data_IF_368122950686
#
_entry.id   IF_368122950686
#
_cell.length_a   1.000
_cell.length_b   1.000
_cell.length_c   1.000
_cell.angle_alpha   90.00
_cell.angle_beta   90.00
_cell.angle_gamma   90.00
#
_symmetry.space_group_name_H-M   'P 1'
#
loop_
_entity.id
_entity.type
_entity.pdbx_description
1 polymer ?
#
# COMPACT_ATOMS: atom_id res chain seq x y z
N UNK A 1 -15.54 14.53 -10.78
CA UNK A 1 -15.32 13.75 -10.09
C UNK A 1 -14.41 14.58 -9.08
N UNK A 2 -14.70 14.51 -7.91
CA UNK A 2 -13.50 14.96 -7.05
C UNK A 2 -12.42 14.10 -6.42
N UNK A 3 -11.37 14.26 -6.45
CA UNK A 3 -10.77 13.88 -5.34
C UNK A 3 -10.70 13.03 -4.40
N UNK A 4 -11.59 13.46 -3.41
CA UNK A 4 -11.42 12.54 -2.28
C UNK A 4 -12.69 11.86 -2.70
N UNK A 5 -13.46 11.30 -3.60
CA UNK A 5 -14.14 10.40 -3.93
C UNK A 5 -13.41 9.22 -4.90
N UNK A 6 -12.29 9.75 -5.68
CA UNK A 6 -11.46 8.60 -6.13
C UNK A 6 -10.70 7.51 -5.44
N UNK A 7 -9.86 8.74 -4.31
CA UNK A 7 -9.39 8.43 -3.08
C UNK A 7 -10.06 6.98 -2.43
N UNK A 8 -11.23 7.48 -2.45
CA UNK A 8 -12.37 6.97 -1.42
C UNK A 8 -12.81 5.48 -1.89
N UNK A 9 -13.34 5.37 -3.58
CA UNK A 9 -13.65 4.08 -4.04
C UNK A 9 -11.84 3.71 -4.15
N UNK A 10 -11.20 3.74 -4.66
CA UNK A 10 -9.94 2.79 -4.15
C UNK A 10 -9.73 2.19 -3.48
N UNK A 11 -10.00 2.89 -1.91
CA UNK A 11 -9.93 2.28 -0.55
C UNK A 11 -11.37 0.99 -0.46
N UNK A 12 -12.49 1.58 -1.03
CA UNK A 12 -13.98 0.43 -0.65
C UNK A 12 -13.53 -0.46 -1.87
N UNK A 13 -12.74 -0.06 -2.92
CA UNK A 13 -12.71 -1.45 -3.61
C UNK A 13 -12.10 -2.34 -2.89
N UNK A 14 -10.65 -1.42 -2.52
CA UNK A 14 -9.26 -2.75 -2.26
C UNK A 14 -10.30 -3.68 -1.13
N UNK A 15 -10.63 -2.65 0.36
CA UNK A 15 -11.73 -3.01 1.26
C UNK A 15 -12.25 -4.56 0.75
N UNK A 16 -13.42 -4.43 -0.46
CA UNK A 16 -14.01 -5.08 -0.22
C UNK A 16 -13.60 -6.77 -1.40
N UNK A 17 -12.60 -6.24 -1.90
CA UNK A 17 -11.96 -7.56 -2.29
C UNK A 17 -10.84 -8.06 -1.68
N UNK A 18 -10.74 -7.83 0.06
CA UNK A 18 -10.19 -8.89 0.50
C UNK A 18 -10.81 -9.12 1.92
N UNK A 19 -12.26 -9.15 2.12
CA UNK A 19 -13.17 -9.30 2.45
C UNK A 19 -12.95 -10.47 3.09
N UNK A 20 -13.39 -11.47 2.02
CA UNK A 20 -13.66 -12.89 1.58
C UNK A 20 -12.27 -13.75 2.07
N UNK A 21 -11.30 -13.01 2.26
CA UNK A 21 -10.55 -13.74 2.40
C UNK A 21 -9.60 -13.88 3.99
N UNK A 22 -9.38 -15.08 4.28
CA UNK A 22 -9.33 -15.05 5.84
C UNK A 22 -8.03 -15.47 6.43
N UNK A 23 -7.00 -15.57 5.47
CA UNK A 23 -5.95 -15.14 6.04
C UNK A 23 -5.21 -13.87 6.12
N UNK A 24 -5.18 -13.39 7.07
CA UNK A 24 -4.37 -12.11 7.91
C UNK A 24 -3.08 -11.43 6.48
N UNK A 25 -2.41 -12.42 6.66
CA UNK A 25 -0.85 -12.20 5.35
C UNK A 25 -1.52 -12.21 4.16
N UNK A 26 -2.90 -13.38 3.73
CA UNK A 26 -3.08 -12.89 2.14
C UNK A 26 -4.12 -11.55 2.32
N UNK A 27 -4.94 -11.54 3.16
CA UNK A 27 -5.11 -10.07 2.81
C UNK A 27 -4.52 -9.06 2.47
N UNK A 28 -3.65 -9.02 3.44
CA UNK A 28 -2.34 -8.18 2.96
C UNK A 28 -1.98 -7.69 1.69
N UNK A 29 -1.07 -9.25 1.44
CA UNK A 29 -0.37 -9.38 0.26
C UNK A 29 -1.88 -8.99 -0.80
N UNK A 30 -3.07 -9.16 -0.86
CA UNK A 30 -4.11 -8.83 -1.86
C UNK A 30 -4.06 -7.10 -1.87
N UNK A 31 -4.15 -6.68 -0.65
CA UNK A 31 -4.74 -5.06 -0.13
C UNK A 31 -3.38 -4.40 -1.20
N UNK A 32 -2.27 -4.87 -0.62
CA UNK A 32 -0.78 -4.32 -0.94
C UNK A 32 -0.68 -4.06 -2.46
N UNK A 33 -0.91 -5.46 -3.46
CA UNK A 33 -1.32 -5.29 -4.93
C UNK A 33 -2.39 -4.04 -5.06
N UNK A 34 -3.46 -4.51 -5.06
CA UNK A 34 -4.36 -3.58 -5.51
C UNK A 34 -3.54 -1.97 -5.56
N UNK A 35 -3.03 -1.53 -3.96
CA UNK A 35 -2.74 -0.49 -3.77
C UNK A 35 -1.83 0.05 -4.73
N UNK A 36 -0.71 -0.81 -4.58
CA UNK A 36 0.56 -0.82 -5.57
C UNK A 36 0.20 -0.54 -7.20
N UNK A 37 -1.23 -0.82 -7.43
CA UNK A 37 -1.07 -1.35 -9.00
C UNK A 37 -2.27 0.31 -8.99
N UNK A 38 -2.60 0.68 -7.79
CA UNK A 38 -3.24 2.19 -8.27
C UNK A 38 -2.30 3.71 -8.38
N UNK A 39 -0.71 3.28 -8.12
CA UNK A 39 0.18 4.23 -7.79
C UNK A 39 0.84 4.28 -9.02
N UNK A 40 0.38 4.53 -10.08
CA UNK A 40 1.63 4.41 -11.47
C UNK A 40 1.53 6.00 -11.55
N UNK A 41 2.48 6.19 -12.71
CA UNK A 41 2.34 7.58 -13.30
C UNK A 41 1.60 8.55 -13.32
N UNK A 42 0.42 8.27 -13.46
CA UNK A 42 -0.87 9.17 -13.75
C UNK A 42 -1.22 9.64 -12.53
N UNK A 43 -0.96 8.30 -11.42
CA UNK A 43 -1.92 8.68 -10.34
C UNK A 43 -1.07 9.97 -9.84
N UNK A 44 0.29 9.60 -9.81
CA UNK A 44 1.70 10.88 -8.98
C UNK A 44 1.25 11.98 -9.63
N UNK A 45 1.40 12.24 -10.67
CA UNK A 45 0.65 13.64 -11.25
C UNK A 45 -0.57 13.94 -10.82
N UNK A 46 -1.55 13.24 -10.73
CA UNK A 46 -2.72 13.54 -10.09
C UNK A 46 -2.67 14.16 -8.52
N UNK A 47 -2.05 13.10 -7.80
CA UNK A 47 -1.66 13.40 -6.18
C UNK A 47 -1.15 14.96 -6.06
N UNK A 48 -0.31 15.08 -7.08
CA UNK A 48 0.87 16.64 -7.15
C UNK A 48 -0.23 17.66 -7.47
N UNK A 49 -0.69 17.18 -8.42
CA UNK A 49 -2.10 18.62 -8.95
C UNK A 49 -2.97 18.73 -7.95
N UNK A 50 -3.74 17.65 -6.80
CA UNK A 50 -4.43 17.66 -5.63
C UNK A 50 -3.40 18.41 -4.39
N UNK A 51 -2.34 18.63 -4.41
CA UNK A 51 -2.09 18.94 -3.25
C UNK A 51 -1.57 20.61 -3.76
N UNK A 52 -1.66 20.81 -4.49
CA UNK A 52 -1.54 21.91 -5.11
C UNK A 52 -2.98 22.79 -4.92
N UNK A 53 -4.14 22.29 -4.62
CA UNK A 53 -5.00 22.83 -4.04
C UNK A 53 -5.37 22.94 -3.02
N UNK A 54 -6.31 23.82 -1.99
CA UNK A 54 -6.34 23.92 -0.98
C UNK A 54 -7.17 23.08 -0.19
N UNK A 55 -6.63 22.70 0.68
CA UNK A 55 -7.54 21.48 1.69
C UNK A 55 -7.46 20.22 0.98
N UNK A 56 -6.77 19.53 -0.18
CA UNK A 56 -6.90 18.39 -0.57
C UNK A 56 -5.58 17.73 -0.04
N UNK A 57 -4.50 18.64 0.30
CA UNK A 57 -3.30 17.67 1.70
C UNK A 57 -3.50 16.70 2.33
N UNK A 58 -4.92 17.63 3.28
CA UNK A 58 -5.31 16.71 3.93
C UNK A 58 -6.09 15.41 3.88
N UNK A 59 -6.36 15.35 2.29
CA UNK A 59 -7.08 13.93 2.31
C UNK A 59 -6.03 13.11 1.75
N UNK A 60 -5.44 13.46 1.26
CA UNK A 60 -3.81 12.94 0.31
C UNK A 60 -3.63 12.00 1.58
N UNK A 61 -2.73 12.99 2.49
CA UNK A 61 -2.33 12.19 4.09
C UNK A 61 -3.16 11.34 4.60
N UNK A 62 -4.44 11.94 4.50
CA UNK A 62 -5.22 10.51 5.46
C UNK A 62 -5.30 9.79 4.70
N UNK A 63 -5.24 9.13 3.34
CA UNK A 63 -5.58 8.26 2.82
C UNK A 63 -4.18 7.43 3.01
N UNK A 64 -2.75 8.05 2.69
CA UNK A 64 -1.51 7.41 3.00
C UNK A 64 -1.53 6.77 4.86
N UNK A 65 -2.27 7.55 5.57
CA UNK A 65 -2.21 7.25 6.81
C UNK A 65 -3.32 6.06 6.63
N UNK A 66 -4.23 5.92 6.38
CA UNK A 66 -4.85 4.94 6.11
C UNK A 66 -4.79 3.64 5.64
N UNK A 67 -3.58 3.65 4.56
CA UNK A 67 -3.07 2.42 3.82
C UNK A 67 -2.19 2.01 5.34
N UNK A 68 -1.22 3.09 5.16
CA UNK A 68 -0.25 2.52 6.92
C UNK A 68 -0.60 1.80 8.05
N UNK A 69 -2.16 2.83 8.65
CA UNK A 69 -2.66 1.97 9.64
C UNK A 69 -3.42 0.81 9.32
N UNK A 70 -4.00 0.33 8.10
CA UNK A 70 -4.42 -1.09 7.83
C UNK A 70 -3.51 -2.21 7.46
N UNK A 71 -2.37 -1.19 6.88
CA UNK A 71 -1.09 -2.83 6.87
C UNK A 71 -0.51 -3.00 8.19
N UNK A 72 -0.59 -2.33 9.12
CA UNK A 72 -0.27 -2.86 10.65
C UNK A 72 -1.21 -3.71 11.13
N UNK A 73 -2.51 -2.97 10.82
CA UNK A 73 -2.94 -4.04 11.58
C UNK A 73 -3.62 -5.24 10.99
N UNK A 74 -3.59 -5.26 9.71
CA UNK A 74 -3.17 -6.39 9.26
C UNK A 74 -1.76 -7.91 9.87
N UNK A 75 -0.97 -6.81 9.72
CA UNK A 75 0.93 -7.03 10.30
C UNK A 75 0.58 -7.98 11.74
N UNK A 76 -0.29 -6.72 12.48
CA UNK A 76 -0.51 -7.62 13.91
C UNK A 76 -1.50 -8.60 14.05
N UNK A 77 -2.59 -9.09 13.56
CA UNK A 77 -3.70 -10.00 12.96
C UNK A 77 -2.50 -11.45 11.97
N UNK A 78 -1.80 -10.76 11.25
CA UNK A 78 -0.66 -12.10 10.99
C UNK A 78 -0.40 -12.62 12.08
N UNK A 79 0.58 -11.76 12.84
CA UNK A 79 0.78 -12.58 13.76
C UNK A 79 0.52 -12.94 15.17
N UNK A 80 -0.73 -12.92 15.10
CA UNK A 80 -1.72 -13.33 16.33
C UNK A 80 -2.13 -14.93 15.48
N UNK A 81 -2.19 -14.81 14.43
CA UNK A 81 -2.11 -15.54 13.92
C UNK A 81 -1.54 -16.97 13.36
N UNK A 82 0.24 -16.69 13.85
CA UNK A 82 1.50 -17.52 13.56
C UNK A 82 1.52 -17.58 12.34
N UNK A 83 1.16 -16.49 11.19
CA UNK A 83 1.18 -17.10 10.01
C UNK A 83 2.88 -15.97 9.74
N UNK A 84 3.10 -15.13 10.55
CA UNK A 84 4.97 -14.15 10.31
C UNK A 84 5.34 -14.44 11.63
N UNK A 85 6.75 -14.12 10.84
CA UNK A 85 7.68 -14.09 12.30
C UNK A 85 7.92 -12.87 13.15
N UNK A 86 8.15 -12.56 14.36
CA UNK A 86 8.00 -11.98 15.39
C UNK A 86 8.67 -10.39 15.17
N UNK A 87 8.29 -9.55 14.09
CA UNK A 87 8.66 -8.44 13.62
C UNK A 87 8.55 -7.18 14.10
N UNK A 88 9.23 -6.17 13.63
CA UNK A 88 8.73 -4.65 14.23
C UNK A 88 7.19 -4.42 13.40
N UNK A 89 6.03 -4.33 13.55
CA UNK A 89 5.00 -4.49 13.07
C UNK A 89 5.23 -3.07 12.22
N UNK A 90 5.42 -2.07 13.35
CA UNK A 90 5.24 -0.16 12.95
C UNK A 90 6.19 -0.36 11.91
N UNK A 91 7.10 -0.41 12.07
CA UNK A 91 8.12 -0.35 11.63
C UNK A 91 8.14 -1.05 9.60
N UNK A 92 7.48 -2.03 9.52
CA UNK A 92 7.23 -2.80 8.20
C UNK A 92 6.06 -2.41 7.94
N UNK A 93 4.96 -1.59 8.81
CA UNK A 93 3.92 -0.89 8.04
C UNK A 93 4.01 0.51 7.12
N UNK A 94 5.09 0.48 7.68
CA UNK A 94 5.58 2.09 7.05
C UNK A 94 6.18 1.92 6.04
N UNK A 95 6.70 1.01 5.78
CA UNK A 95 7.80 0.59 4.78
C UNK A 95 6.75 0.24 3.54
N UNK A 96 5.91 -0.80 3.98
CA UNK A 96 4.61 -1.28 2.86
C UNK A 96 4.14 -0.97 2.58
N UNK A 97 3.67 0.05 3.22
CA UNK A 97 2.75 1.22 2.85
C UNK A 97 2.98 2.35 2.27
N UNK A 98 4.17 2.35 1.57
CA UNK A 98 4.47 3.46 1.19
C UNK A 98 5.65 3.44 -0.06
N UNK A 99 6.07 2.37 -0.49
CA UNK A 99 6.71 1.30 -1.44
C UNK A 99 6.23 1.92 -3.06
N UNK A 100 4.72 1.70 -3.11
CA UNK A 100 3.94 2.42 -4.46
C UNK A 100 4.85 3.56 -4.37
N UNK A 101 3.91 4.22 -3.41
CA UNK A 101 4.58 5.98 -3.30
C UNK A 101 6.12 6.48 -3.86
N UNK A 102 6.62 5.61 -3.21
CA UNK A 102 8.33 6.27 -3.68
C UNK A 102 8.80 5.60 -4.60
N UNK A 103 8.24 4.78 -5.21
CA UNK A 103 8.94 4.76 -6.78
C UNK A 103 8.40 5.54 -7.78
N UNK A 104 6.83 5.64 -7.37
CA UNK A 104 6.01 6.56 -8.16
C UNK A 104 7.01 7.72 -8.28
N UNK A 105 7.87 8.55 -7.40
CA UNK A 105 8.07 9.29 -7.36
C UNK A 105 9.01 9.70 -8.92
N UNK A 106 9.11 10.69 -9.50
CA UNK A 106 10.26 10.79 -11.21
C UNK A 106 11.31 10.36 -10.61
N UNK A 107 12.03 10.70 -9.28
CA UNK A 107 13.59 10.56 -9.19
C UNK A 107 14.01 9.13 -9.14
N UNK A 108 12.74 8.51 -8.61
CA UNK A 108 13.52 7.10 -8.63
C UNK A 108 12.79 6.46 -9.80
N UNK A 109 11.47 6.93 -10.30
CA UNK A 109 11.06 6.26 -11.41
C UNK A 109 11.79 5.91 -12.47
N UNK A 110 12.66 7.06 -13.29
CA UNK A 110 14.05 7.11 -13.96
C UNK A 110 14.90 5.73 -13.92
N UNK A 111 15.21 5.46 -12.84
CA UNK A 111 16.34 4.55 -11.83
C UNK A 111 16.00 3.01 -12.26
N UNK A 112 14.40 3.04 -12.24
CA UNK A 112 13.94 1.41 -11.85
C UNK A 112 13.92 1.16 -13.10
N UNK A 113 14.16 -0.44 -13.34
CA UNK A 113 14.11 -1.13 -14.29
C UNK A 113 13.06 -1.81 -15.29
N UNK A 114 11.82 -1.38 -13.80
CA UNK A 114 10.33 -1.81 -14.26
C UNK A 114 9.25 -0.51 -14.02
N UNK A 115 8.42 -1.12 -14.15
CA UNK A 115 7.11 0.17 -13.86
C UNK A 115 7.35 0.56 -12.45
N UNK A 116 6.82 1.49 -11.39
CA UNK A 116 6.63 1.80 -10.45
C UNK A 116 5.58 0.53 -9.56
N UNK A 117 4.51 0.06 -10.30
CA UNK A 117 3.79 -0.97 -9.84
C UNK A 117 4.37 -1.93 -9.67
N UNK A 118 4.46 -2.86 -10.72
CA UNK A 118 5.64 -4.01 -10.91
C UNK A 118 7.28 -4.15 -9.48
N UNK A 119 7.63 -2.74 -9.85
CA UNK A 119 8.91 -2.75 -8.59
C UNK A 119 7.72 -2.76 -7.14
N UNK A 120 7.40 -2.11 -7.24
CA UNK A 120 6.47 -2.10 -6.01
C UNK A 120 5.46 -3.41 -5.37
N UNK A 121 5.36 -4.21 -6.21
CA UNK A 121 4.81 -5.40 -6.05
C UNK A 121 6.12 -6.38 -6.05
N UNK A 122 7.02 -6.73 -6.84
CA UNK A 122 8.09 -7.56 -6.44
C UNK A 122 8.42 -7.48 -5.36
N UNK A 123 8.95 -6.50 -4.54
CA UNK A 123 9.29 -6.20 -3.49
C UNK A 123 8.27 -6.44 -2.08
N UNK A 124 7.23 -5.91 -2.25
CA UNK A 124 6.07 -6.39 -1.27
C UNK A 124 6.25 -8.08 -1.15
N UNK A 125 6.12 -8.57 -2.41
CA UNK A 125 6.25 -9.87 -2.56
C UNK A 125 7.26 -10.83 -1.36
N UNK A 126 8.11 -10.02 -2.15
CA UNK A 126 10.02 -10.65 -1.42
C UNK A 126 10.13 -10.40 0.19
N UNK A 127 9.18 -8.88 0.58
CA UNK A 127 9.43 -9.09 2.21
C UNK A 127 8.13 -9.46 2.51
N UNK A 128 7.00 -9.96 1.85
CA UNK A 128 6.11 -11.04 2.47
C UNK A 128 6.49 -12.44 2.68
N UNK A 129 7.20 -13.03 1.88
CA UNK A 129 7.54 -14.42 1.50
C UNK A 129 8.77 -14.25 2.41
N UNK A 130 9.58 -13.61 2.89
CA UNK A 130 11.31 -13.40 3.90
C UNK A 130 10.73 -13.30 5.67
N UNK A 131 8.94 -12.49 5.37
CA UNK A 131 8.99 -12.98 7.40
C UNK A 131 7.53 -13.80 7.19
N UNK A 132 7.48 -14.76 6.51
CA UNK A 132 6.17 -15.79 6.29
C UNK A 132 6.89 -16.74 7.29
N UNK A 133 5.92 -17.31 8.33
CA UNK A 133 6.45 -18.77 9.12
C UNK A 133 6.39 -20.10 8.23
N UNK A 134 7.66 -20.80 8.01
CA UNK A 134 7.30 -21.62 6.91
C UNK A 134 7.17 -23.18 8.36
N UNK A 135 5.62 -23.63 8.04
CA UNK A 135 5.17 -24.67 8.56
C UNK A 135 5.80 -26.30 8.29
#
# INVERSE_FOLDING_TARGET
MTVGNILKKLGKKALERVSSISSPLEKLETYLRIVNQAVGPKFETYIQGLRSVKGSSKLVNYHEKFITNYTQKLLEEALEANEIENIDVKAFAILLGGIGRDFAKEKNRIQINKSPEDSANSITKSILKGIRLEN
#
